data_IF_494153573365
#
_entry.id   IF_494153573365
#
_cell.length_a   1.000
_cell.length_b   1.000
_cell.length_c   1.000
_cell.angle_alpha   90.00
_cell.angle_beta   90.00
_cell.angle_gamma   90.00
#
_symmetry.space_group_name_H-M   'P 1'
#
loop_
_entity.id
_entity.type
_entity.pdbx_description
1 polymer ?
#
# COMPACT_ATOMS: atom_id res chain seq x y z
N UNK A 1 29.11 9.96 -10.66
CA UNK A 1 28.22 8.86 -10.11
C UNK A 1 28.95 8.25 -8.88
N UNK A 2 28.04 8.29 -7.61
CA UNK A 2 28.57 7.70 -6.69
C UNK A 2 26.99 7.46 -5.87
N UNK A 3 27.48 5.96 -5.91
CA UNK A 3 26.69 4.77 -5.14
C UNK A 3 26.50 5.35 -3.73
N UNK A 4 25.16 5.89 -3.06
CA UNK A 4 25.04 5.91 -1.73
C UNK A 4 23.70 5.01 -1.46
N UNK A 5 24.12 3.36 -1.78
CA UNK A 5 23.37 2.46 -0.86
C UNK A 5 24.04 2.53 0.67
N UNK A 6 22.67 2.72 1.05
CA UNK A 6 22.01 2.69 2.53
C UNK A 6 21.21 1.99 2.68
N UNK A 7 20.96 0.46 2.15
CA UNK A 7 20.13 -0.24 2.81
C UNK A 7 20.05 -0.48 4.68
N UNK A 8 19.08 -1.13 4.85
CA UNK A 8 19.03 -1.49 6.32
C UNK A 8 18.57 -0.82 7.29
N UNK A 9 17.09 -0.78 7.74
CA UNK A 9 16.70 -0.95 9.13
C UNK A 9 15.08 -2.06 8.86
N UNK A 10 15.20 -3.34 8.49
CA UNK A 10 14.92 -4.46 9.90
C UNK A 10 13.73 -3.46 10.85
N UNK A 11 12.94 -3.89 10.42
CA UNK A 11 11.90 -3.49 11.18
C UNK A 11 10.60 -4.86 11.70
N UNK A 12 11.31 -6.13 11.45
CA UNK A 12 10.49 -7.41 11.17
C UNK A 12 10.81 -7.67 12.61
N UNK A 13 9.61 -6.92 13.41
CA UNK A 13 9.71 -7.55 14.47
C UNK A 13 8.81 -8.94 14.46
N UNK A 14 9.55 -10.21 15.02
CA UNK A 14 9.20 -11.63 15.11
C UNK A 14 8.01 -11.94 15.94
N UNK A 15 6.93 -11.66 15.47
CA UNK A 15 5.57 -12.18 15.52
C UNK A 15 6.01 -13.65 15.72
N UNK A 16 5.61 -14.29 16.70
CA UNK A 16 5.82 -15.66 16.73
C UNK A 16 5.44 -16.70 16.07
N UNK A 17 6.09 -17.32 15.33
CA UNK A 17 5.72 -17.48 13.60
C UNK A 17 4.00 -18.67 13.78
N UNK A 18 3.49 -17.76 14.35
CA UNK A 18 1.56 -18.24 13.60
C UNK A 18 0.93 -17.72 13.14
N UNK A 19 0.63 -18.42 11.77
CA UNK A 19 -0.17 -17.36 10.50
C UNK A 19 -1.82 -17.31 11.24
N UNK A 20 -2.54 -15.97 11.18
CA UNK A 20 -3.99 -15.90 11.64
C UNK A 20 -4.46 -17.13 11.04
N UNK A 21 -4.33 -18.34 10.18
CA UNK A 21 -5.32 -19.33 9.72
C UNK A 21 -4.83 -20.22 10.95
N UNK A 22 -3.39 -20.69 11.85
CA UNK A 22 -3.14 -21.50 12.51
C UNK A 22 -3.76 -20.86 14.17
N UNK A 23 -4.15 -19.69 14.09
CA UNK A 23 -5.06 -19.48 15.39
C UNK A 23 -6.09 -19.26 15.44
N UNK A 24 -6.67 -19.22 14.40
CA UNK A 24 -8.15 -19.42 14.35
C UNK A 24 -8.27 -21.17 14.04
N UNK A 25 -7.50 -22.08 13.74
CA UNK A 25 -8.22 -23.55 13.59
C UNK A 25 -7.65 -23.69 15.66
N UNK A 26 -6.84 -23.22 16.22
CA UNK A 26 -6.58 -23.62 17.72
C UNK A 26 -8.03 -23.23 18.64
N UNK A 27 -8.04 -21.90 18.31
CA UNK A 27 -8.98 -21.37 18.78
C UNK A 27 -10.60 -21.89 18.96
N UNK A 28 -10.87 -22.54 17.60
CA UNK A 28 -11.66 -23.95 17.23
C UNK A 28 -11.84 -24.64 17.92
N UNK A 29 -10.60 -25.80 18.03
CA UNK A 29 -10.23 -26.72 18.45
C UNK A 29 -10.40 -26.66 20.48
N UNK A 30 -10.18 -25.20 20.99
CA UNK A 30 -10.44 -24.81 22.00
C UNK A 30 -11.51 -25.25 22.48
N UNK A 31 -12.61 -24.35 21.65
CA UNK A 31 -13.90 -24.36 21.82
C UNK A 31 -14.90 -25.46 21.54
N UNK A 32 -13.86 -26.24 21.05
CA UNK A 32 -14.68 -27.96 20.68
C UNK A 32 -14.37 -28.67 21.87
N UNK A 33 -13.20 -28.41 23.12
CA UNK A 33 -13.18 -29.34 23.96
C UNK A 33 -13.57 -28.30 25.07
N UNK A 34 -13.87 -26.84 24.94
CA UNK A 34 -14.74 -26.59 25.97
C UNK A 34 -15.49 -26.99 26.26
N UNK A 35 -17.00 -27.33 24.83
CA UNK A 35 -17.92 -27.70 24.57
C UNK A 35 -18.29 -29.16 25.64
N UNK A 36 -17.10 -30.07 25.11
CA UNK A 36 -16.85 -31.58 25.47
C UNK A 36 -16.78 -31.69 26.99
N UNK A 37 -16.47 -30.68 27.79
CA UNK A 37 -16.24 -30.43 29.14
C UNK A 37 -17.54 -30.80 30.18
N UNK A 38 -16.83 -31.33 30.74
CA UNK A 38 -18.27 -31.78 31.75
C UNK A 38 -18.10 -31.64 33.21
N UNK A 39 -18.37 -30.55 33.65
CA UNK A 39 -18.04 -30.19 35.41
C UNK A 39 -18.68 -31.47 36.36
N UNK A 40 -20.08 -32.35 35.80
CA UNK A 40 -20.12 -32.94 37.07
C UNK A 40 -19.31 -34.82 36.97
N UNK A 41 -18.16 -34.65 35.77
CA UNK A 41 -16.96 -35.96 36.05
C UNK A 41 -16.15 -35.76 36.90
N UNK A 42 -15.70 -37.00 38.24
CA UNK A 42 -14.66 -36.27 39.31
C UNK A 42 -13.10 -36.78 38.36
N UNK A 43 -13.50 -37.30 36.91
CA UNK A 43 -12.40 -37.59 36.68
C UNK A 43 -11.52 -36.49 35.50
N UNK A 44 -12.38 -35.21 35.70
CA UNK A 44 -12.53 -34.10 35.48
C UNK A 44 -11.37 -32.89 35.64
N UNK A 45 -10.84 -33.12 37.11
CA UNK A 45 -9.75 -32.32 37.41
C UNK A 45 -8.45 -31.89 36.72
N UNK A 46 -7.93 -33.28 36.54
CA UNK A 46 -6.44 -32.82 35.38
C UNK A 46 -7.52 -31.99 33.79
N UNK A 47 -8.43 -32.55 33.26
CA UNK A 47 -8.91 -31.39 32.15
C UNK A 47 -9.36 -30.07 32.80
N UNK A 48 -9.28 -29.76 34.03
CA UNK A 48 -10.16 -28.44 34.37
C UNK A 48 -8.46 -27.74 34.46
N UNK A 49 -7.33 -28.28 34.65
CA UNK A 49 -6.11 -27.70 34.80
C UNK A 49 -5.92 -27.48 33.09
N UNK A 50 -5.61 -28.55 32.05
CA UNK A 50 -5.69 -27.72 30.36
C UNK A 50 -7.00 -26.84 30.12
N UNK A 51 -7.94 -27.16 30.94
CA UNK A 51 -9.17 -26.07 30.26
C UNK A 51 -8.71 -24.81 30.66
N UNK A 52 -8.41 -24.38 31.98
CA UNK A 52 -7.40 -22.96 32.31
C UNK A 52 -6.55 -22.57 31.57
N UNK A 53 -5.52 -23.52 31.25
CA UNK A 53 -3.88 -22.82 30.32
C UNK A 53 -4.58 -22.60 28.84
N UNK A 54 -6.08 -23.52 28.35
CA UNK A 54 -6.40 -23.65 27.08
C UNK A 54 -7.33 -22.05 26.89
N UNK A 55 -7.38 -21.66 27.71
CA UNK A 55 -8.37 -20.36 28.06
C UNK A 55 -7.01 -19.08 28.34
N UNK A 56 -6.08 -19.24 29.18
CA UNK A 56 -5.40 -18.51 28.84
C UNK A 56 -4.54 -18.63 27.21
N UNK A 57 -4.16 -19.19 26.83
CA UNK A 57 -3.85 -19.56 25.58
C UNK A 57 -4.78 -18.56 24.17
N UNK A 58 -5.92 -18.95 24.33
CA UNK A 58 -6.94 -18.11 23.66
C UNK A 58 -7.01 -16.84 24.02
N UNK A 59 -6.93 -16.16 25.43
CA UNK A 59 -6.72 -15.03 25.59
C UNK A 59 -5.35 -14.48 25.22
N UNK A 60 -4.30 -14.92 24.89
CA UNK A 60 -2.90 -14.51 24.43
C UNK A 60 -3.62 -14.39 22.49
N UNK A 61 -4.34 -15.49 22.09
CA UNK A 61 -4.06 -15.30 20.96
C UNK A 61 -5.27 -13.74 20.50
N UNK A 62 -6.13 -14.04 21.79
CA UNK A 62 -6.83 -12.46 21.42
C UNK A 62 -6.58 -11.45 21.05
N UNK A 63 -5.24 -10.97 22.14
CA UNK A 63 -4.87 -9.87 22.93
C UNK A 63 -3.61 -9.70 21.44
N UNK A 64 -2.88 -10.94 20.60
CA UNK A 64 -2.16 -10.75 19.70
C UNK A 64 -3.56 -10.45 18.47
N UNK A 65 -4.19 -10.53 17.93
CA UNK A 65 -5.23 -10.49 17.30
C UNK A 65 -5.52 -8.99 17.12
N UNK A 66 -6.07 -8.42 18.20
CA UNK A 66 -6.24 -7.23 18.96
C UNK A 66 -5.31 -6.05 18.31
N UNK A 67 -3.76 -6.53 18.51
CA UNK A 67 -2.81 -5.96 18.68
C UNK A 67 -2.22 -5.66 16.83
N UNK A 68 -2.73 -6.60 16.26
CA UNK A 68 -2.72 -6.72 14.46
C UNK A 68 -3.47 -5.73 14.08
N UNK A 69 -5.07 -6.14 14.39
CA UNK A 69 -6.20 -4.96 13.91
C UNK A 69 -5.78 -3.24 14.27
N UNK A 70 -5.49 -2.97 15.05
CA UNK A 70 -4.58 -1.62 16.35
C UNK A 70 -3.54 -1.19 14.68
N UNK A 71 -2.61 -1.68 14.60
CA UNK A 71 -1.34 -1.63 13.70
C UNK A 71 -2.11 -1.67 12.33
N UNK A 72 -3.24 -2.21 11.70
CA UNK A 72 -3.53 -2.18 10.57
C UNK A 72 -4.63 -1.10 10.48
N UNK A 73 -5.24 -0.51 11.22
CA UNK A 73 -6.00 0.73 11.69
C UNK A 73 -4.89 1.64 11.48
N UNK A 74 -3.88 1.90 11.93
CA UNK A 74 -3.01 2.47 12.10
C UNK A 74 -2.57 2.57 10.94
N UNK A 75 -2.24 2.10 10.06
CA UNK A 75 -1.46 1.83 8.71
C UNK A 75 -2.57 2.58 7.50
N UNK A 76 -3.87 2.07 8.05
CA UNK A 76 -5.01 2.88 7.07
C UNK A 76 -5.02 4.04 7.30
N UNK A 77 -4.71 4.38 8.75
CA UNK A 77 -4.80 5.94 9.08
C UNK A 77 -3.75 6.91 8.06
N UNK A 78 -2.87 6.30 8.20
CA UNK A 78 -1.96 6.88 7.44
C UNK A 78 -1.56 6.81 6.33
N UNK A 79 -2.13 6.01 5.67
CA UNK A 79 -2.18 6.13 4.46
C UNK A 79 -3.51 7.18 3.99
N UNK A 80 -4.53 6.79 4.47
CA UNK A 80 -5.28 8.26 4.38
C UNK A 80 -5.04 9.49 4.13
N UNK A 81 -4.11 10.14 5.52
CA UNK A 81 -3.58 11.07 5.66
C UNK A 81 -2.62 11.39 4.52
N UNK A 82 -2.10 10.32 4.41
CA UNK A 82 -1.03 10.94 2.98
C UNK A 82 -2.13 11.45 1.77
N UNK A 83 -3.04 10.46 1.31
CA UNK A 83 -4.04 10.91 -0.06
C UNK A 83 -4.66 12.64 0.32
N UNK A 84 -4.75 12.34 1.34
CA UNK A 84 -5.73 13.66 2.02
C UNK A 84 -4.39 14.97 1.74
N UNK A 85 -3.13 14.62 2.06
CA UNK A 85 -2.12 15.27 1.87
C UNK A 85 -2.02 15.96 0.11
N UNK A 86 -1.91 14.81 -0.40
CA UNK A 86 -1.36 15.27 -1.52
C UNK A 86 -3.12 15.73 -2.38
N UNK A 87 -4.19 15.13 -2.25
CA UNK A 87 -4.93 15.64 -2.31
C UNK A 87 -4.98 17.11 -1.96
N UNK A 88 -4.37 17.67 -1.12
CA UNK A 88 -4.70 19.32 -0.75
C UNK A 88 -3.73 20.17 -1.13
N UNK A 89 -2.73 19.26 -2.00
CA UNK A 89 -1.31 19.62 -2.15
C UNK A 89 -1.36 19.69 -3.86
N UNK A 90 -3.10 19.62 -4.54
CA UNK A 90 -3.22 19.86 -5.54
C UNK A 90 -2.92 18.72 -6.31
N UNK A 91 -1.96 17.67 -6.24
CA UNK A 91 -1.13 16.50 -6.72
C UNK A 91 -2.61 15.38 -6.55
N UNK A 92 -3.31 15.75 -7.72
CA UNK A 92 -4.23 14.91 -8.25
C UNK A 92 -3.98 14.04 -9.03
N UNK A 93 -3.55 12.66 -9.18
CA UNK A 93 -3.44 11.60 -10.23
C UNK A 93 -3.83 12.22 -11.43
N UNK A 94 -3.16 12.55 -12.07
CA UNK A 94 -4.43 13.12 -13.41
C UNK A 94 -4.35 14.55 -13.69
N UNK A 95 -3.80 16.00 -12.83
CA UNK A 95 -3.81 17.30 -12.96
C UNK A 95 -2.66 17.60 -13.62
N UNK A 96 -1.34 17.03 -13.18
CA UNK A 96 0.06 17.46 -13.71
C UNK A 96 0.22 16.78 -15.22
N UNK A 97 -0.53 15.63 -15.60
CA UNK A 97 -0.69 15.46 -17.03
C UNK A 97 -1.69 16.09 -17.47
N UNK A 98 -2.60 16.63 -16.98
CA UNK A 98 -3.58 17.52 -18.11
C UNK A 98 -2.80 19.01 -18.70
N UNK A 99 -2.61 19.54 -17.49
CA UNK A 99 -1.60 20.57 -17.28
C UNK A 99 -0.62 20.47 -18.38
N UNK A 100 0.21 19.69 -18.74
CA UNK A 100 1.08 19.32 -19.58
C UNK A 100 0.93 19.41 -21.13
N UNK A 101 -0.43 18.31 -21.15
CA UNK A 101 -0.97 18.18 -22.61
C UNK A 101 -1.69 19.23 -22.86
N UNK A 102 -1.63 20.36 -22.30
CA UNK A 102 -2.55 21.67 -22.58
C UNK A 102 -1.27 22.66 -23.41
N UNK A 103 -0.05 22.61 -22.52
CA UNK A 103 0.97 23.39 -22.93
C UNK A 103 1.46 23.07 -24.57
N UNK A 104 1.96 21.65 -24.12
CA UNK A 104 2.38 21.38 -25.40
C UNK A 104 1.58 20.81 -26.83
N UNK A 105 -0.50 21.45 -26.33
CA UNK A 105 -0.94 21.61 -27.39
C UNK A 105 -0.68 23.17 -27.82
N UNK A 106 -0.87 24.21 -26.58
CA UNK A 106 -0.38 25.37 -27.23
C UNK A 106 0.95 25.65 -27.94
N UNK A 107 2.05 24.82 -28.03
CA UNK A 107 3.43 24.72 -28.60
C UNK A 107 3.10 23.94 -29.80
N UNK A 108 2.52 23.09 -30.22
CA UNK A 108 2.33 22.53 -31.40
C UNK A 108 1.50 23.24 -32.53
N UNK A 109 0.06 24.27 -31.67
CA UNK A 109 -0.77 25.10 -32.51
C UNK A 109 0.01 26.68 -32.93
N UNK A 110 1.06 26.90 -32.44
CA UNK A 110 2.13 28.16 -32.48
C UNK A 110 2.95 27.35 -33.84
N UNK A 111 3.49 26.14 -33.65
CA UNK A 111 4.69 25.52 -34.74
C UNK A 111 3.57 25.46 -35.75
N UNK A 112 2.26 25.03 -36.24
CA UNK A 112 1.73 25.02 -37.09
C UNK A 112 1.51 26.32 -37.54
N UNK A 113 1.40 26.82 -37.03
CA UNK A 113 0.54 28.18 -37.20
C UNK A 113 2.14 29.09 -38.33
N UNK A 114 3.30 28.81 -37.66
CA UNK A 114 4.82 29.63 -37.85
C UNK A 114 5.15 28.39 -39.69
N UNK A 115 4.70 27.39 -39.36
CA UNK A 115 4.85 26.42 -40.80
C UNK A 115 4.11 26.74 -41.82
N UNK A 116 2.80 26.95 -41.65
CA UNK A 116 1.82 27.12 -42.75
C UNK A 116 2.26 29.03 -43.54
N UNK A 117 2.84 29.73 -42.16
CA UNK A 117 2.69 31.08 -42.92
C UNK A 117 4.68 30.62 -43.66
N UNK A 118 5.46 29.61 -43.73
CA UNK A 118 6.75 29.41 -44.38
C UNK A 118 6.12 28.95 -46.07
N UNK A 119 5.64 29.78 -46.79
CA UNK A 119 5.66 30.11 -48.25
C UNK A 119 7.27 29.40 -48.65
N UNK A 120 7.31 28.00 -49.20
CA UNK A 120 8.78 27.27 -49.83
C UNK A 120 9.50 28.09 -50.89
N UNK A 121 8.12 29.24 -51.52
CA UNK A 121 8.52 29.57 -53.09
C UNK A 121 9.64 30.74 -52.86
N UNK A 122 10.42 30.88 -52.15
CA UNK A 122 11.27 32.52 -51.86
C UNK A 122 12.53 32.15 -52.08
N UNK A 123 13.15 31.57 -52.56
CA UNK A 123 15.18 31.21 -52.74
C UNK A 123 15.36 30.81 -53.77
N UNK A 124 15.33 30.85 -55.04
CA UNK A 124 15.72 30.23 -56.02
C UNK A 124 15.60 31.71 -57.25
N UNK A 125 15.68 32.91 -56.87
CA UNK A 125 16.04 33.96 -58.10
C UNK A 125 17.14 34.80 -57.50
N UNK A 126 18.32 34.55 -57.28
CA UNK A 126 19.51 35.36 -57.35
C UNK A 126 20.68 34.55 -57.29
N UNK A 127 20.71 33.99 -58.97
CA UNK A 127 22.41 33.53 -59.39
C UNK A 127 22.62 33.33 -60.79
N UNK A 128 22.18 34.11 -61.63
CA UNK A 128 23.67 33.91 -62.77
C UNK A 128 22.61 35.43 -64.01
N UNK A 129 23.38 36.63 -63.58
CA UNK A 129 23.80 37.20 -64.98
C UNK A 129 24.69 37.29 -64.42
N UNK A 130 25.89 38.30 -65.54
CA UNK A 130 26.81 38.00 -65.49
C UNK A 130 28.15 36.88 -65.38
N UNK A 131 28.40 36.14 -66.74
CA UNK A 131 29.93 37.02 -67.45
C UNK A 131 29.80 36.31 -68.52
#
# INVERSE_FOLDING_TARGET
MSDDRRQAYHGSKSTNGRTAHEEATQLTDLLHNLRAFNPADPSSSQDIGQLLKSLEQADGIAKGVDSRLDTLLQDLEGMIGKLEAERAEGRTPGREEESGIEELKEEVETQLASDIGRDPSSSEDAAHRKS
#
